data_IF_748743774646
#
_entry.id   IF_748743774646
#
_cell.length_a   1.000
_cell.length_b   1.000
_cell.length_c   1.000
_cell.angle_alpha   90.00
_cell.angle_beta   90.00
_cell.angle_gamma   90.00
#
_symmetry.space_group_name_H-M   'P 1'
#
loop_
_entity.id
_entity.type
_entity.pdbx_description
1 polymer ?
#
# COMPACT_ATOMS: atom_id res chain seq x y z
N UNK A 1 -24.95 7.05 30.89
CA UNK A 1 -24.66 5.33 30.25
C UNK A 1 -25.42 5.41 28.63
N UNK A 2 -26.42 5.96 28.76
CA UNK A 2 -28.01 6.58 27.31
C UNK A 2 -26.52 7.34 26.42
N UNK A 3 -25.83 8.07 26.32
CA UNK A 3 -24.93 8.87 25.54
C UNK A 3 -24.13 8.07 25.39
N UNK A 4 -23.16 7.43 26.31
CA UNK A 4 -22.17 6.78 25.92
C UNK A 4 -22.84 5.76 24.90
N UNK A 5 -23.40 4.62 25.16
CA UNK A 5 -24.06 4.13 23.63
C UNK A 5 -24.52 4.66 22.35
N UNK A 6 -25.31 5.92 22.64
CA UNK A 6 -25.52 6.72 21.48
C UNK A 6 -24.32 6.71 20.35
N UNK A 7 -23.22 7.28 21.30
CA UNK A 7 -22.07 7.94 20.47
C UNK A 7 -21.10 6.52 20.06
N UNK A 8 -21.57 5.86 20.71
CA UNK A 8 -21.00 4.13 20.31
C UNK A 8 -21.51 3.62 19.10
N UNK A 9 -22.56 3.97 18.89
CA UNK A 9 -23.75 3.60 18.06
C UNK A 9 -23.35 4.63 16.90
N UNK A 10 -23.09 5.40 17.21
CA UNK A 10 -22.92 6.77 15.68
C UNK A 10 -21.25 6.14 15.53
N UNK A 11 -20.30 6.37 16.17
CA UNK A 11 -19.33 5.50 15.61
C UNK A 11 -18.94 4.20 15.11
N UNK A 12 -20.10 3.72 15.38
CA UNK A 12 -19.89 2.29 14.63
C UNK A 12 -20.45 2.34 13.20
N UNK A 13 -21.63 3.35 12.81
CA UNK A 13 -22.77 3.15 11.79
C UNK A 13 -21.22 4.20 10.82
N UNK A 14 -20.38 5.40 11.69
CA UNK A 14 -19.39 5.38 10.66
C UNK A 14 -18.56 4.92 10.50
N UNK A 15 -17.89 3.53 10.72
CA UNK A 15 -16.82 2.96 10.92
C UNK A 15 -17.24 1.72 9.51
N UNK A 16 -18.35 1.36 9.71
CA UNK A 16 -19.58 0.78 8.69
C UNK A 16 -19.43 1.69 7.44
N UNK A 17 -19.78 2.76 7.52
CA UNK A 17 -19.60 3.65 6.14
C UNK A 17 -18.05 3.65 5.85
N UNK A 18 -17.08 3.85 6.26
CA UNK A 18 -15.95 4.04 5.76
C UNK A 18 -15.36 2.72 5.04
N UNK A 19 -15.57 1.52 6.20
CA UNK A 19 -15.66 0.14 5.23
C UNK A 19 -16.38 0.03 3.91
N UNK A 20 -17.11 -0.11 3.98
CA UNK A 20 -18.14 -0.01 2.25
C UNK A 20 -17.93 0.99 1.51
N UNK A 21 -17.57 2.12 1.77
CA UNK A 21 -16.81 3.02 1.27
C UNK A 21 -15.28 2.79 0.34
N UNK A 22 -14.73 2.38 1.24
CA UNK A 22 -13.48 1.88 1.05
C UNK A 22 -13.29 0.51 0.35
N UNK A 23 -14.19 0.27 -0.62
CA UNK A 23 -14.19 -1.42 -0.42
C UNK A 23 -13.72 -2.22 -0.03
N UNK A 24 -13.45 -2.17 1.39
CA UNK A 24 -12.54 -2.96 2.14
C UNK A 24 -13.35 -4.40 1.96
N UNK A 25 -14.23 -5.02 1.98
CA UNK A 25 -14.87 -6.24 2.13
C UNK A 25 -14.23 -7.00 0.07
N UNK A 26 -14.28 -5.80 -0.30
CA UNK A 26 -13.65 -6.51 -1.92
C UNK A 26 -12.42 -6.91 -1.78
N UNK A 27 -11.58 -5.89 -1.08
CA UNK A 27 -10.04 -6.39 -1.25
C UNK A 27 -9.55 -7.28 -0.09
N UNK A 28 -10.95 -7.44 0.88
CA UNK A 28 -10.32 -8.51 1.73
C UNK A 28 -10.90 -9.78 1.21
N UNK A 29 -12.13 -10.37 0.22
CA UNK A 29 -12.01 -11.29 -0.54
C UNK A 29 -11.01 -11.60 -1.06
N UNK A 30 -10.15 -10.96 -2.11
CA UNK A 30 -9.00 -11.10 -2.56
C UNK A 30 -7.69 -11.29 -1.97
N UNK A 31 -7.61 -10.98 -0.78
CA UNK A 31 -6.62 -10.87 -0.12
C UNK A 31 -6.64 -12.44 0.93
N UNK A 32 -8.15 -13.12 0.87
CA UNK A 32 -8.50 -14.17 1.19
C UNK A 32 -7.87 -15.43 0.46
N UNK A 33 -8.29 -15.04 -1.01
CA UNK A 33 -8.07 -15.54 -2.39
C UNK A 33 -6.59 -16.05 -1.95
N UNK A 34 -5.60 -15.32 -2.16
CA UNK A 34 -4.36 -15.01 -2.22
C UNK A 34 -3.84 -16.02 -0.81
N UNK A 35 -4.06 -15.91 0.08
CA UNK A 35 -3.76 -16.46 1.01
C UNK A 35 -4.54 -17.99 1.21
N UNK A 36 -5.65 -18.23 0.58
CA UNK A 36 -5.61 -19.92 0.23
C UNK A 36 -4.68 -20.44 -0.63
N UNK A 37 -4.36 -19.56 -1.73
CA UNK A 37 -3.92 -20.26 -2.86
C UNK A 37 -2.33 -20.18 -2.73
N UNK A 38 -1.43 -19.13 -2.16
CA UNK A 38 -0.11 -18.83 -2.37
C UNK A 38 -0.03 -19.42 -0.68
N UNK A 39 -0.80 -18.71 0.39
CA UNK A 39 -0.38 -19.12 1.63
C UNK A 39 -0.50 -18.06 2.72
N UNK A 40 -0.37 -17.05 1.42
CA UNK A 40 -0.48 -15.53 2.67
C UNK A 40 -0.85 -14.19 1.57
N UNK A 41 -1.68 -13.91 2.20
CA UNK A 41 -2.50 -12.56 1.98
C UNK A 41 -1.84 -11.61 2.26
N UNK A 42 -1.77 -10.41 1.82
CA UNK A 42 -1.05 -8.89 2.32
C UNK A 42 -2.71 -7.82 1.75
N UNK A 43 -2.56 -7.26 2.98
CA UNK A 43 -3.64 -5.64 2.76
C UNK A 43 -3.00 -4.36 3.18
N UNK A 44 -3.08 -3.55 2.55
CA UNK A 44 -2.72 -2.23 2.98
C UNK A 44 -3.70 -1.52 3.55
N UNK A 45 -3.74 -0.68 4.37
CA UNK A 45 -5.04 0.49 4.88
C UNK A 45 -4.40 0.73 6.62
N UNK A 46 -5.58 1.81 7.05
CA UNK A 46 -6.22 2.61 6.26
C UNK A 46 -5.40 3.33 5.56
N UNK A 47 -5.53 3.80 4.46
CA UNK A 47 -4.69 4.74 3.76
C UNK A 47 -5.59 5.72 2.96
N UNK A 48 -4.84 7.33 2.78
CA UNK A 48 -5.71 8.32 2.86
C UNK A 48 -6.12 8.31 0.65
N UNK A 49 -7.46 7.78 0.48
CA UNK A 49 -7.58 7.74 -1.29
C UNK A 49 -8.18 8.97 -1.70
N UNK A 50 -7.79 9.48 -2.26
CA UNK A 50 -8.16 10.72 -3.25
C UNK A 50 -10.00 10.27 -3.89
N UNK A 51 -10.98 10.48 -3.40
CA UNK A 51 -12.52 10.00 -4.30
C UNK A 51 -13.04 11.24 -4.84
N UNK A 52 -13.31 10.95 -6.28
CA UNK A 52 -13.99 12.13 -6.61
C UNK A 52 -15.55 11.48 -7.30
N UNK A 53 -16.33 12.70 -6.88
CA UNK A 53 -17.93 12.35 -6.90
C UNK A 53 -18.69 13.62 -8.06
N UNK A 54 -19.14 12.66 -9.19
CA UNK A 54 -19.67 13.93 -9.69
C UNK A 54 -21.28 13.64 -9.22
N UNK A 55 -21.40 15.13 -8.72
CA UNK A 55 -22.97 15.05 -7.98
C UNK A 55 -23.95 16.18 -8.87
N UNK A 56 -24.64 16.30 -8.78
CA UNK A 56 -25.85 17.67 -9.58
C UNK A 56 -26.42 18.46 -8.07
N UNK A 57 -25.80 19.59 -8.30
CA UNK A 57 -26.17 20.64 -6.98
C UNK A 57 -27.30 21.46 -7.70
N UNK A 58 -28.11 21.82 -6.71
CA UNK A 58 -28.89 23.03 -7.49
C UNK A 58 -27.89 24.14 -6.91
N UNK A 59 -27.84 25.65 -8.13
CA UNK A 59 -27.06 26.28 -7.28
C UNK A 59 -28.25 27.38 -8.62
N UNK A 60 -29.14 28.04 -7.39
CA UNK A 60 -29.98 29.09 -8.19
C UNK A 60 -31.17 28.69 -9.09
N UNK A 61 -31.55 27.09 -8.92
CA UNK A 61 -32.51 26.81 -9.89
C UNK A 61 -32.57 26.05 -11.10
N UNK A 62 -30.71 26.40 -11.15
CA UNK A 62 -30.08 25.26 -12.23
C UNK A 62 -29.53 24.36 -11.56
N UNK A 63 -29.59 22.98 -12.26
CA UNK A 63 -28.68 21.86 -11.33
C UNK A 63 -27.78 21.55 -12.70
N UNK A 64 -26.79 22.31 -12.18
CA UNK A 64 -24.81 21.93 -12.67
C UNK A 64 -24.58 20.70 -11.94
N UNK A 65 -23.49 19.80 -12.44
CA UNK A 65 -22.78 18.96 -12.39
C UNK A 65 -21.18 19.20 -11.43
N UNK A 66 -21.12 19.58 -10.19
CA UNK A 66 -19.98 19.42 -9.89
C UNK A 66 -19.47 18.64 -9.57
N UNK A 67 -17.88 18.58 -9.22
CA UNK A 67 -16.95 17.58 -9.52
C UNK A 67 -16.60 17.73 -7.61
N UNK A 68 -16.78 16.88 -6.74
CA UNK A 68 -16.48 16.97 -5.05
C UNK A 68 -15.14 16.06 -5.36
N UNK A 69 -14.34 16.33 -4.45
CA UNK A 69 -13.34 15.79 -4.25
C UNK A 69 -13.07 15.63 -2.97
N UNK A 70 -13.06 14.37 -2.07
CA UNK A 70 -13.14 13.87 -0.68
C UNK A 70 -11.87 13.25 -0.59
N UNK A 71 -11.30 13.41 0.71
CA UNK A 71 -9.96 12.18 1.09
C UNK A 71 -11.00 11.33 2.04
N UNK A 72 -11.30 9.77 1.67
CA UNK A 72 -11.38 9.16 2.61
C UNK A 72 -10.58 7.83 2.82
N UNK A 73 -10.55 7.10 4.10
CA UNK A 73 -9.99 6.00 4.23
C UNK A 73 -10.13 4.65 3.40
N UNK A 74 -8.91 4.44 2.98
CA UNK A 74 -9.29 3.10 1.92
C UNK A 74 -8.56 1.94 1.92
N UNK A 75 -8.54 1.23 1.92
CA UNK A 75 -7.51 0.22 1.65
C UNK A 75 -7.41 -0.76 0.31
N UNK A 76 -6.19 -1.21 -0.04
CA UNK A 76 -5.77 -2.19 -0.72
C UNK A 76 -5.55 -3.56 -0.73
N UNK A 77 -5.77 -4.15 -1.51
CA UNK A 77 -5.19 -5.57 -1.64
C UNK A 77 -4.06 -5.57 -2.37
N UNK A 78 -2.71 -6.53 -1.82
CA UNK A 78 -0.88 -6.20 -2.24
C UNK A 78 -0.77 -7.37 -2.67
N UNK A 79 -0.33 -7.60 -3.63
CA UNK A 79 0.38 -8.99 -4.55
C UNK A 79 0.92 -9.15 -3.45
N UNK A 80 1.63 -10.90 -2.79
CA UNK A 80 2.12 -11.27 -1.98
C UNK A 80 3.71 -11.46 -2.95
N UNK A 81 3.67 -11.58 -4.01
CA UNK A 81 5.05 -11.18 -4.68
C UNK A 81 5.74 -9.77 -4.82
N UNK A 82 4.85 -8.67 -4.34
CA UNK A 82 5.58 -7.57 -4.55
C UNK A 82 5.38 -7.22 -3.10
N UNK A 83 5.43 -7.54 -1.84
CA UNK A 83 5.48 -7.65 -0.69
C UNK A 83 6.80 -7.46 -0.16
N UNK A 84 7.96 -6.98 0.21
CA UNK A 84 8.83 -7.60 0.74
C UNK A 84 9.68 -6.90 2.43
N UNK A 85 8.86 -7.93 3.37
CA UNK A 85 9.19 -7.79 4.81
C UNK A 85 10.38 -7.94 4.82
N UNK A 86 10.86 -7.06 6.07
CA UNK A 86 12.21 -7.64 6.49
C UNK A 86 12.67 -9.20 7.39
N UNK A 87 13.41 -10.23 6.56
CA UNK A 87 13.50 -11.31 6.61
C UNK A 87 13.94 -11.51 7.91
N UNK A 88 14.16 -10.16 8.98
CA UNK A 88 14.28 -10.39 10.63
C UNK A 88 13.14 -10.62 11.09
N UNK A 89 11.71 -9.81 10.46
CA UNK A 89 10.75 -9.62 11.27
C UNK A 89 10.23 -10.75 12.32
N UNK A 90 10.66 -12.14 12.18
CA UNK A 90 9.60 -13.64 12.43
C UNK A 90 8.06 -13.88 11.69
N UNK A 91 7.60 -13.87 12.77
CA UNK A 91 6.32 -14.14 12.71
C UNK A 91 5.20 -12.75 12.88
N UNK A 92 5.59 -12.17 12.54
CA UNK A 92 5.24 -10.53 12.66
C UNK A 92 5.68 -9.31 12.18
N UNK A 93 5.51 -8.61 10.60
CA UNK A 93 6.11 -7.79 10.00
C UNK A 93 6.49 -6.70 10.85
N UNK A 94 5.42 -6.29 12.16
CA UNK A 94 5.59 -5.04 12.78
C UNK A 94 6.90 -5.26 13.58
N UNK A 95 6.90 -6.45 13.67
CA UNK A 95 8.90 -6.42 14.58
C UNK A 95 9.68 -6.01 13.57
N UNK A 96 10.24 -6.53 12.49
CA UNK A 96 10.76 -6.14 11.64
C UNK A 96 11.10 -4.51 11.52
N UNK A 97 12.06 -4.01 11.28
CA UNK A 97 12.91 -2.75 10.75
C UNK A 97 12.19 -2.45 9.66
N UNK A 98 11.61 -2.69 8.67
CA UNK A 98 11.57 -2.02 7.60
C UNK A 98 10.17 -3.35 6.70
N UNK A 99 9.67 -2.35 5.85
CA UNK A 99 8.98 -2.87 4.64
C UNK A 99 8.91 -2.37 3.44
N UNK A 100 9.30 -3.02 2.17
CA UNK A 100 9.15 -2.58 0.98
C UNK A 100 7.26 -3.15 -0.04
N UNK A 101 6.83 -2.55 -0.51
CA UNK A 101 6.14 -2.25 -1.47
C UNK A 101 6.65 -2.13 -2.80
N UNK A 102 6.29 -2.80 -3.79
CA UNK A 102 6.34 -2.91 -5.42
C UNK A 102 4.99 -2.67 -5.98
N UNK A 103 4.88 -1.15 -7.01
CA UNK A 103 4.29 -1.57 -7.75
C UNK A 103 4.34 -0.88 -9.25
N UNK A 104 3.32 -1.33 -10.04
CA UNK A 104 3.58 -1.27 -11.31
C UNK A 104 2.80 0.01 -12.02
N UNK A 105 2.78 0.97 -12.64
CA UNK A 105 2.12 1.90 -12.98
C UNK A 105 2.72 2.66 -14.16
N UNK A 106 1.23 3.08 -14.98
CA UNK A 106 1.35 3.83 -16.35
C UNK A 106 1.92 4.95 -16.15
N UNK A 107 2.66 5.37 -17.38
CA UNK A 107 2.81 6.60 -17.46
C UNK A 107 2.01 7.61 -17.13
N UNK A 108 0.35 7.56 -17.00
CA UNK A 108 -0.71 8.28 -17.09
C UNK A 108 -0.74 8.64 -15.36
N UNK A 109 -0.47 7.48 -14.77
CA UNK A 109 -0.88 7.37 -13.21
C UNK A 109 0.44 8.31 -12.72
N UNK A 110 1.53 8.02 -12.91
CA UNK A 110 2.58 8.72 -12.46
C UNK A 110 2.27 10.20 -12.69
N UNK A 111 1.99 10.47 -13.72
CA UNK A 111 1.29 12.35 -14.58
C UNK A 111 0.22 12.75 -13.05
N UNK A 112 -0.22 11.97 -12.67
CA UNK A 112 -1.31 11.96 -11.81
C UNK A 112 -0.70 12.44 -10.66
N UNK A 113 0.32 11.53 -10.32
CA UNK A 113 1.26 11.96 -8.47
C UNK A 113 1.89 13.07 -9.07
N UNK A 114 2.26 13.99 -9.85
CA UNK A 114 3.06 16.02 -9.96
C UNK A 114 2.08 16.14 -9.18
N UNK A 115 0.96 16.51 -9.20
CA UNK A 115 0.35 16.97 -8.45
C UNK A 115 -0.45 16.86 -6.92
N UNK A 116 0.22 15.75 -6.46
CA UNK A 116 -0.34 15.21 -5.06
C UNK A 116 1.09 16.08 -3.88
N UNK A 117 0.94 16.09 -2.79
CA UNK A 117 1.32 16.78 -2.26
C UNK A 117 2.27 16.09 -1.62
N UNK A 118 3.68 16.61 -1.47
CA UNK A 118 4.75 16.05 -0.85
C UNK A 118 5.57 15.18 -1.84
N UNK A 119 5.24 15.27 -3.58
CA UNK A 119 5.80 14.60 -4.33
C UNK A 119 6.65 15.65 -4.98
N UNK A 120 8.12 14.99 -5.18
CA UNK A 120 8.52 16.34 -6.01
C UNK A 120 8.68 16.00 -7.49
N UNK A 121 8.36 16.71 -7.83
CA UNK A 121 7.26 17.11 -9.46
C UNK A 121 8.44 16.89 -10.49
N UNK A 122 9.34 17.42 -10.42
CA UNK A 122 10.73 17.58 -10.97
C UNK A 122 11.38 16.13 -10.86
N UNK A 123 11.67 14.98 -10.17
CA UNK A 123 12.05 13.97 -10.43
C UNK A 123 11.09 12.99 -10.65
N UNK A 124 9.97 13.57 -10.81
CA UNK A 124 8.98 12.84 -11.52
C UNK A 124 8.67 13.01 -13.09
N UNK A 125 8.99 13.97 -13.53
CA UNK A 125 9.11 14.32 -14.95
C UNK A 125 10.85 13.97 -15.34
N UNK A 126 11.67 14.27 -14.44
CA UNK A 126 12.88 13.37 -15.31
C UNK A 126 13.14 11.83 -14.95
N UNK A 127 12.20 10.90 -14.30
CA UNK A 127 11.73 9.54 -14.36
C UNK A 127 10.87 9.48 -15.77
N UNK A 128 10.00 10.33 -15.79
CA UNK A 128 9.03 10.09 -17.39
C UNK A 128 9.92 10.29 -18.09
N UNK A 129 10.74 11.19 -18.58
CA UNK A 129 11.82 11.73 -19.68
C UNK A 129 12.86 10.68 -19.98
N UNK A 130 12.90 9.86 -18.96
CA UNK A 130 14.10 8.71 -18.93
C UNK A 130 13.13 7.29 -19.73
N UNK A 131 12.02 6.76 -18.84
CA UNK A 131 11.13 5.87 -19.19
C UNK A 131 11.21 4.83 -18.52
N UNK A 132 10.46 4.16 -18.50
CA UNK A 132 10.07 2.72 -18.10
C UNK A 132 11.66 1.76 -17.73
N UNK A 133 12.11 1.87 -16.24
CA UNK A 133 13.20 0.95 -16.23
C UNK A 133 12.88 -0.84 -15.86
N UNK A 134 12.92 -1.34 -16.32
CA UNK A 134 12.59 -2.83 -16.24
C UNK A 134 13.88 -3.67 -15.39
N UNK A 135 13.27 -4.37 -13.95
CA UNK A 135 14.35 -4.84 -13.42
C UNK A 135 14.41 -5.94 -13.78
N UNK A 136 15.69 -6.99 -13.21
CA UNK A 136 15.71 -8.06 -13.99
C UNK A 136 14.94 -9.04 -13.53
N UNK A 137 14.47 -9.00 -11.91
CA UNK A 137 13.26 -9.96 -11.51
C UNK A 137 12.06 -9.76 -12.18
N UNK A 138 11.66 -8.79 -12.75
CA UNK A 138 10.48 -8.25 -13.61
C UNK A 138 10.68 -9.53 -14.92
N UNK A 139 11.91 -9.12 -15.52
CA UNK A 139 12.22 -10.06 -16.75
C UNK A 139 11.80 -11.77 -16.59
N UNK A 140 12.09 -12.39 -15.37
CA UNK A 140 12.17 -13.41 -15.28
C UNK A 140 11.13 -14.21 -14.66
N UNK A 141 9.77 -13.02 -14.20
CA UNK A 141 8.52 -13.76 -13.83
C UNK A 141 7.46 -13.38 -14.80
N UNK A 142 7.51 -12.41 -15.68
CA UNK A 142 6.40 -11.99 -16.48
C UNK A 142 6.88 -12.61 -18.01
N UNK A 143 5.86 -13.74 -18.50
CA UNK A 143 6.37 -14.17 -20.13
C UNK A 143 5.59 -13.01 -21.15
N UNK A 144 5.66 -11.92 -20.30
CA UNK A 144 4.96 -10.65 -21.76
C UNK A 144 5.98 -9.49 -21.75
N UNK A 145 6.85 -9.48 -22.41
CA UNK A 145 7.97 -8.29 -22.34
C UNK A 145 7.34 -7.39 -22.44
N UNK A 146 6.17 -6.97 -23.55
CA UNK A 146 5.31 -5.90 -24.23
C UNK A 146 4.91 -5.22 -22.91
N UNK A 147 4.30 -5.52 -21.87
CA UNK A 147 4.19 -4.96 -20.93
C UNK A 147 4.60 -4.52 -19.48
N UNK A 148 6.20 -5.30 -19.84
CA UNK A 148 6.51 -4.80 -18.65
C UNK A 148 7.46 -3.22 -19.16
N UNK A 149 7.73 -2.82 -20.62
CA UNK A 149 8.20 -1.77 -21.05
C UNK A 149 7.44 -0.85 -20.91
N UNK A 150 6.06 -0.71 -20.56
CA UNK A 150 5.40 0.26 -20.56
C UNK A 150 4.76 0.78 -19.22
N UNK A 151 5.60 0.23 -18.53
CA UNK A 151 5.00 0.51 -16.90
C UNK A 151 6.22 0.81 -16.21
N UNK A 152 6.24 1.92 -15.47
CA UNK A 152 7.35 1.98 -14.28
C UNK A 152 7.17 1.21 -12.88
N UNK A 153 8.31 1.40 -12.56
CA UNK A 153 8.25 0.46 -11.15
C UNK A 153 8.55 1.72 -10.03
N UNK A 154 7.48 1.14 -9.06
CA UNK A 154 7.22 2.36 -7.99
C UNK A 154 7.66 1.60 -7.11
N UNK A 155 8.42 2.07 -5.79
CA UNK A 155 8.95 1.05 -4.89
C UNK A 155 8.51 2.25 -3.51
N UNK A 156 7.60 1.63 -2.25
CA UNK A 156 7.03 2.38 -1.40
C UNK A 156 7.75 1.90 -0.52
N UNK A 157 8.45 2.41 0.80
CA UNK A 157 9.42 2.05 1.58
C UNK A 157 8.62 2.67 2.75
N UNK A 158 8.65 2.03 3.94
CA UNK A 158 8.46 2.32 5.49
C UNK A 158 9.42 1.19 6.33
N UNK A 159 10.29 2.38 7.39
CA UNK A 159 11.05 1.85 8.02
C UNK A 159 11.83 2.94 9.10
N UNK A 160 12.57 2.20 10.08
CA UNK A 160 13.52 3.79 10.54
C UNK A 160 14.31 3.56 9.56
N UNK A 161 15.00 4.89 9.48
CA UNK A 161 16.05 5.45 8.68
C UNK A 161 16.28 6.75 10.15
N UNK A 162 18.17 6.57 9.28
CA UNK A 162 18.49 7.59 10.52
C UNK A 162 18.38 9.02 10.10
N UNK A 163 18.13 9.49 10.92
CA UNK A 163 17.76 11.38 11.17
C UNK A 163 18.49 12.51 10.25
N UNK A 164 19.95 12.02 10.45
CA UNK A 164 20.68 12.71 9.60
C UNK A 164 20.59 12.42 7.84
N UNK A 165 19.83 11.53 7.53
CA UNK A 165 19.41 11.29 6.29
C UNK A 165 18.34 11.70 5.63
N UNK A 166 17.18 11.87 6.95
CA UNK A 166 15.92 12.77 7.06
C UNK A 166 16.28 13.70 6.48
N UNK A 167 17.11 14.76 7.66
CA UNK A 167 17.29 15.74 7.21
C UNK A 167 18.02 16.55 5.84
N UNK A 168 19.15 15.56 5.55
CA UNK A 168 19.39 15.79 4.51
C UNK A 168 18.54 15.77 3.10
N UNK A 169 17.24 15.28 2.97
CA UNK A 169 16.55 15.24 2.23
C UNK A 169 14.90 16.13 2.57
N UNK A 170 15.75 17.37 3.77
CA UNK A 170 14.85 18.30 3.90
C UNK A 170 13.29 18.15 5.22
N UNK A 171 13.46 16.86 5.61
CA UNK A 171 12.01 16.01 6.33
C UNK A 171 12.80 16.65 7.81
N UNK A 172 12.13 17.46 8.46
CA UNK A 172 12.52 17.73 10.18
C UNK A 172 12.05 16.88 11.01
N UNK A 173 12.52 16.41 11.71
CA UNK A 173 12.51 15.16 12.87
C UNK A 173 12.58 15.94 14.69
N UNK A 174 10.93 15.52 14.80
CA UNK A 174 10.87 16.51 15.83
C UNK A 174 11.82 16.42 17.14
N UNK A 175 11.68 15.05 16.93
CA UNK A 175 12.66 14.46 18.24
C UNK A 175 14.22 14.03 18.15
N UNK A 176 14.49 14.10 19.34
CA UNK A 176 16.40 13.82 19.53
C UNK A 176 17.05 12.75 19.17
N UNK A 177 15.78 11.41 18.87
CA UNK A 177 16.16 10.23 18.00
C UNK A 177 16.80 10.39 17.22
N UNK A 178 18.24 9.66 16.92
CA UNK A 178 19.17 9.14 16.27
C UNK A 178 18.29 8.49 14.60
N UNK A 179 17.15 7.66 15.44
CA UNK A 179 16.46 7.13 14.35
C UNK A 179 14.73 7.58 14.26
N UNK A 180 14.38 8.24 13.18
CA UNK A 180 13.32 7.99 12.72
C UNK A 180 12.29 6.70 11.68
N UNK A 181 10.97 6.75 12.04
CA UNK A 181 9.69 6.23 11.27
C UNK A 181 9.48 6.76 10.32
N UNK A 182 10.01 6.42 8.96
CA UNK A 182 9.83 7.12 7.71
C UNK A 182 9.40 6.39 6.65
N UNK A 183 8.70 7.42 5.55
CA UNK A 183 7.75 6.64 4.69
C UNK A 183 8.91 7.57 3.24
N UNK A 184 9.65 6.56 2.61
CA UNK A 184 10.26 6.95 1.23
C UNK A 184 9.30 5.92 -0.29
N UNK A 185 9.21 6.96 -0.92
CA UNK A 185 8.29 6.25 -2.21
C UNK A 185 9.80 6.74 -3.49
N UNK A 186 10.18 5.88 -4.44
CA UNK A 186 11.02 5.58 -5.43
C UNK A 186 10.41 5.33 -6.71
N UNK A 187 10.68 5.80 -7.72
CA UNK A 187 10.11 5.91 -9.32
C UNK A 187 11.54 6.00 -9.63
N UNK A 188 11.17 4.73 -10.40
CA UNK A 188 12.68 3.53 -11.05
C UNK A 188 14.08 3.67 -9.78
N UNK A 189 15.05 4.52 -10.15
CA UNK A 189 15.61 4.68 -8.89
C UNK A 189 16.11 6.27 -8.51
N UNK A 190 14.95 6.93 -8.37
CA UNK A 190 14.79 7.97 -7.87
C UNK A 190 13.93 7.74 -6.85
N UNK A 191 14.42 8.94 -6.24
CA UNK A 191 13.63 9.32 -4.57
C UNK A 191 12.13 10.58 -4.96
N UNK A 192 11.21 10.36 -5.03
CA UNK A 192 10.27 11.05 -5.43
C UNK A 192 9.24 12.08 -4.03
N UNK A 193 9.45 10.78 -2.91
CA UNK A 193 8.53 11.38 -1.84
C UNK A 193 9.51 10.75 -0.58
N UNK A 194 9.45 11.84 0.64
CA UNK A 194 9.85 10.66 1.72
C UNK A 194 8.75 11.85 2.76
N UNK A 195 8.36 11.04 4.02
CA UNK A 195 7.71 11.84 4.89
C UNK A 195 7.96 10.81 6.06
N UNK A 196 7.50 11.25 7.08
CA UNK A 196 7.54 10.62 8.46
C UNK A 196 6.69 9.73 8.37
N UNK A 197 6.51 8.42 9.18
CA UNK A 197 5.43 8.13 9.22
C UNK A 197 4.40 8.77 10.07
N UNK A 198 3.41 8.40 9.49
CA UNK A 198 2.22 9.39 9.66
C UNK A 198 1.16 8.33 10.93
N UNK A 199 1.20 7.04 11.13
CA UNK A 199 1.52 6.08 12.22
C UNK A 199 1.87 6.27 13.25
N UNK A 200 1.20 6.70 14.56
CA UNK A 200 1.36 7.16 16.19
C UNK A 200 2.19 5.75 16.66
N UNK A 201 1.49 4.70 16.46
CA UNK A 201 2.03 3.40 17.02
C UNK A 201 3.13 2.76 16.14
N UNK A 202 3.52 3.87 15.62
CA UNK A 202 5.05 3.43 14.59
C UNK A 202 5.04 1.67 13.93
N UNK A 203 3.88 1.30 14.11
CA UNK A 203 3.54 -0.10 12.76
C UNK A 203 3.36 0.52 11.21
N UNK A 204 3.47 -0.73 10.52
CA UNK A 204 3.73 -0.04 9.26
C UNK A 204 1.93 -0.36 8.96
N UNK A 205 1.63 0.49 7.54
CA UNK A 205 -0.29 0.00 7.60
C UNK A 205 -0.08 -0.90 6.85
N UNK A 206 0.41 -1.92 7.14
CA UNK A 206 0.04 -3.40 6.21
C UNK A 206 0.08 -4.54 7.07
N UNK A 207 -1.01 -5.60 6.53
CA UNK A 207 -1.36 -6.61 7.80
C UNK A 207 -0.96 -7.90 7.04
N UNK A 208 -0.46 -8.95 7.13
CA UNK A 208 -0.19 -10.20 6.47
C UNK A 208 -0.62 -11.31 6.80
N UNK A 209 -2.26 -11.95 6.19
CA UNK A 209 -2.53 -12.79 7.17
C UNK A 209 -1.93 -14.24 6.20
N UNK A 210 -1.93 -15.19 7.39
CA UNK A 210 -1.35 -16.25 6.73
C UNK A 210 -2.07 -17.70 7.01
N UNK A 211 -2.64 -18.46 6.08
CA UNK A 211 -3.41 -19.41 5.82
C UNK A 211 -3.04 -20.65 6.88
N UNK A 212 -1.89 -21.26 6.76
CA UNK A 212 -0.92 -21.89 7.87
C UNK A 212 0.40 -21.49 7.79
N UNK A 213 0.47 -20.49 9.58
CA UNK A 213 1.63 -20.32 9.91
C UNK A 213 2.40 -21.09 9.81
N UNK A 214 3.52 -20.65 9.32
CA UNK A 214 5.09 -21.19 9.31
C UNK A 214 5.98 -21.14 10.67
N UNK A 215 6.10 -21.45 11.85
CA UNK A 215 7.38 -20.21 12.53
C UNK A 215 8.55 -19.80 11.89
N UNK A 216 8.53 -18.64 12.72
CA UNK A 216 9.80 -17.96 12.64
C UNK A 216 9.47 -16.87 11.33
N UNK A 217 8.42 -17.06 10.29
CA UNK A 217 8.11 -16.09 9.48
C UNK A 217 6.72 -15.64 9.14
N UNK A 218 6.18 -14.48 8.33
CA UNK A 218 5.12 -13.72 8.67
C UNK A 218 4.67 -14.51 7.44
N UNK A 219 4.86 -16.00 6.56
CA UNK A 219 4.47 -16.17 4.98
C UNK A 219 3.94 -17.79 5.98
N UNK A 220 2.79 -17.90 5.24
CA UNK A 220 2.45 -19.15 5.69
C UNK A 220 2.88 -20.19 4.18
N UNK A 221 2.03 -21.26 4.30
CA UNK A 221 1.28 -22.48 3.39
C UNK A 221 -0.09 -22.65 2.86
N UNK A 222 -0.04 -22.09 1.36
CA UNK A 222 -1.34 -22.20 0.96
C UNK A 222 -1.79 -23.88 0.97
N UNK A 223 -3.18 -23.98 0.59
CA UNK A 223 -4.19 -25.63 0.75
C UNK A 223 -3.29 -26.42 -0.45
N UNK A 224 -2.45 -25.38 -1.94
CA UNK A 224 -2.11 -25.98 -3.46
C UNK A 224 -0.66 -26.68 -2.81
N UNK A 225 -0.36 -26.31 -1.63
CA UNK A 225 1.12 -27.06 -1.47
C UNK A 225 0.69 -28.31 -0.58
N UNK A 226 -0.30 -27.64 -0.02
CA UNK A 226 -0.86 -28.92 1.26
C UNK A 226 -0.98 -30.13 0.78
N UNK A 227 -1.71 -30.01 -0.70
CA UNK A 227 -2.59 -30.97 -1.45
C UNK A 227 -1.68 -31.56 -2.59
N UNK A 228 -0.35 -31.28 -2.74
CA UNK A 228 0.23 -31.43 -3.49
C UNK A 228 1.13 -32.93 -3.36
N UNK A 229 1.30 -33.04 -2.00
CA UNK A 229 1.60 -34.88 -1.74
C UNK A 229 0.78 -35.51 -2.17
N UNK A 230 -0.11 -35.46 -1.13
CA UNK A 230 -1.33 -36.54 -1.31
C UNK A 230 -1.70 -36.67 -2.74
N UNK A 231 -1.86 -35.69 -3.29
CA UNK A 231 -2.15 -35.58 -4.96
C UNK A 231 -0.71 -36.39 -6.47
N UNK A 232 0.44 -36.55 -5.49
CA UNK A 232 1.32 -37.39 -6.12
C UNK A 232 1.49 -38.59 -5.58
N UNK A 233 0.97 -39.26 -4.61
CA UNK A 233 0.61 -40.44 -4.67
C UNK A 233 -0.78 -41.21 -4.61
N UNK A 234 -1.41 -40.38 -5.45
CA UNK A 234 -2.63 -41.54 -6.27
C UNK A 234 -2.41 -41.32 -7.58
N UNK A 235 -1.42 -40.64 -7.94
CA UNK A 235 -1.31 -40.81 -9.98
C UNK A 235 0.26 -41.36 -9.67
#
# INVERSE_FOLDING_TARGET
>A
VEQAKQSAKLMQDEIDDCLKESNFHGEMRHMIEDCARIGSGVVKGPFPIKRTAKVFRDIGGVKEFVTLSEIKPGSKRIDPWNFFPDPACGESIHNGSYTWEREYLSSRQIREMIDMPGYDAQEIIYALKEGPKVSQSRQASDGSQQKAEEQFELWIFYGQCDADDLQAVGVETEDESPKASAMAVMLNDRLVKVTLNVMDSGDFPYDVLAWQRRPSMPWGMGVSRQVRTPQRMLN
#
